data_IF_168625407931
#
_entry.id   IF_168625407931
#
_cell.length_a   1.000
_cell.length_b   1.000
_cell.length_c   1.000
_cell.angle_alpha   90.00
_cell.angle_beta   90.00
_cell.angle_gamma   90.00
#
_symmetry.space_group_name_H-M   'P 1'
#
loop_
_entity.id
_entity.type
_entity.pdbx_description
1 polymer ?
#
# COMPACT_ATOMS: atom_id res chain seq x y z
N UNK A 1 11.46 42.01 1.64
CA UNK A 1 12.82 42.07 2.33
C UNK A 1 13.80 42.65 1.66
N UNK A 2 14.16 43.66 1.82
CA UNK A 2 15.82 44.82 1.53
C UNK A 2 16.89 43.72 1.87
N UNK A 3 16.86 42.67 1.03
CA UNK A 3 18.01 40.90 1.27
C UNK A 3 17.47 40.98 2.71
N UNK A 4 17.01 41.19 3.53
CA UNK A 4 16.53 40.56 5.09
C UNK A 4 16.32 38.91 4.89
N UNK A 5 15.92 38.49 3.54
CA UNK A 5 15.78 37.43 3.52
C UNK A 5 15.80 36.18 2.54
N UNK A 6 17.36 36.46 2.67
CA UNK A 6 17.60 36.25 0.82
C UNK A 6 18.46 34.95 1.20
N UNK A 7 18.02 33.99 2.29
CA UNK A 7 17.83 32.48 1.92
C UNK A 7 16.69 31.78 2.39
N UNK A 8 16.00 31.16 2.03
CA UNK A 8 14.67 30.72 2.31
C UNK A 8 14.32 29.03 2.09
N UNK A 9 14.08 28.26 2.87
CA UNK A 9 14.04 26.71 3.10
C UNK A 9 13.52 26.23 2.48
N UNK A 10 12.49 26.63 1.51
CA UNK A 10 10.95 25.86 0.43
C UNK A 10 10.57 24.66 0.91
N UNK A 11 10.43 25.23 2.43
CA UNK A 11 10.49 23.68 2.91
C UNK A 11 8.84 23.15 2.96
N UNK A 12 7.66 24.15 2.53
CA UNK A 12 6.03 24.08 2.26
C UNK A 12 6.13 22.83 1.12
N UNK A 13 7.19 23.40 0.05
CA UNK A 13 7.09 22.60 -1.13
C UNK A 13 7.44 21.33 -0.99
N UNK A 14 8.74 20.75 -0.27
CA UNK A 14 9.50 20.28 0.01
C UNK A 14 8.86 18.91 0.41
N UNK A 15 8.13 19.55 1.69
CA UNK A 15 6.99 18.38 2.64
C UNK A 15 5.68 18.16 1.98
N UNK A 16 5.45 19.13 0.63
CA UNK A 16 4.08 18.56 0.43
C UNK A 16 3.89 17.81 -0.74
N UNK A 17 4.86 17.76 -1.25
CA UNK A 17 5.10 16.49 -3.22
C UNK A 17 5.44 15.35 -2.40
N UNK A 18 5.38 14.89 -0.65
CA UNK A 18 5.83 13.54 -0.33
C UNK A 18 4.48 12.87 -0.71
N UNK A 19 3.40 13.79 -0.18
CA UNK A 19 2.35 13.23 -0.37
C UNK A 19 1.06 12.53 -1.72
N UNK A 20 1.81 13.67 -2.61
CA UNK A 20 1.62 12.55 -3.65
C UNK A 20 2.96 11.26 -4.36
N UNK A 21 3.77 11.33 -4.04
CA UNK A 21 5.25 10.77 -4.47
C UNK A 21 4.32 9.21 -3.33
N UNK A 22 3.74 9.42 -1.78
CA UNK A 22 3.22 8.65 -1.26
C UNK A 22 2.06 7.87 -1.54
N UNK A 23 1.15 8.42 -2.31
CA UNK A 23 0.14 7.67 -2.84
C UNK A 23 0.68 6.87 -4.37
N UNK A 24 1.78 7.39 -5.37
CA UNK A 24 2.14 7.09 -6.20
C UNK A 24 2.31 5.11 -5.90
N UNK A 25 3.25 5.55 -4.41
CA UNK A 25 4.25 4.49 -4.14
C UNK A 25 3.14 3.44 -3.51
N UNK A 26 2.00 4.00 -3.09
CA UNK A 26 0.45 3.02 -2.65
C UNK A 26 -0.02 2.15 -3.68
N UNK A 27 -0.55 3.18 -4.18
CA UNK A 27 -0.58 2.59 -6.11
C UNK A 27 0.25 1.11 -6.11
N UNK A 28 1.49 1.36 -6.73
CA UNK A 28 2.35 0.38 -7.07
C UNK A 28 2.12 -1.09 -5.81
N UNK A 29 2.05 -0.25 -4.61
CA UNK A 29 2.03 -1.96 -3.36
C UNK A 29 0.59 -2.60 -3.93
N UNK A 30 -0.51 -1.91 -4.24
CA UNK A 30 -1.98 -2.33 -4.39
C UNK A 30 -1.31 -3.22 -5.28
N UNK A 31 -0.92 -3.08 -6.71
CA UNK A 31 -0.85 -3.82 -7.90
C UNK A 31 -0.30 -4.96 -6.98
N UNK A 32 0.58 -4.75 -6.60
CA UNK A 32 1.66 -5.84 -6.27
C UNK A 32 1.25 -6.61 -5.12
N UNK A 33 0.64 -6.28 -4.28
CA UNK A 33 -0.15 -7.01 -3.12
C UNK A 33 -1.53 -8.12 -4.10
N UNK A 34 -2.37 -7.65 -4.87
CA UNK A 34 -3.11 -8.06 -5.85
C UNK A 34 -2.25 -8.98 -6.60
N UNK A 35 -1.34 -9.43 -7.32
CA UNK A 35 -0.52 -9.65 -8.24
C UNK A 35 -0.13 -11.29 -7.22
N UNK A 36 0.26 -10.74 -5.81
CA UNK A 36 0.93 -11.92 -5.25
C UNK A 36 -0.25 -12.33 -4.71
N UNK A 37 -1.31 -12.02 -3.99
CA UNK A 37 -2.44 -12.79 -3.25
C UNK A 37 -3.12 -13.58 -4.70
N UNK A 38 -3.11 -13.11 -5.66
CA UNK A 38 -3.73 -14.11 -7.19
C UNK A 38 -2.53 -15.14 -7.55
N UNK A 39 -1.16 -15.10 -7.16
CA UNK A 39 0.13 -16.13 -7.21
C UNK A 39 0.02 -17.34 -6.47
N UNK A 40 -0.86 -16.43 -5.11
CA UNK A 40 -0.78 -17.54 -4.26
C UNK A 40 -2.11 -18.42 -4.33
N UNK A 41 -3.24 -18.32 -5.09
CA UNK A 41 -4.41 -18.99 -4.87
C UNK A 41 -4.03 -19.76 -6.13
N UNK A 42 -3.82 -19.49 -6.99
CA UNK A 42 -3.23 -20.47 -8.26
C UNK A 42 -2.28 -21.49 -7.85
N UNK A 43 -1.60 -21.63 -6.57
CA UNK A 43 -0.77 -22.73 -6.48
C UNK A 43 -1.81 -23.58 -4.89
N UNK A 44 -2.93 -23.97 -5.53
CA UNK A 44 -3.55 -24.68 -5.16
C UNK A 44 -2.88 -25.70 -3.58
N UNK A 45 -4.07 -25.58 -2.52
CA UNK A 45 -3.30 -26.31 -1.86
C UNK A 45 -2.11 -25.71 -0.96
N UNK A 46 -1.52 -24.85 -1.23
CA UNK A 46 -0.09 -24.44 -0.34
C UNK A 46 -0.58 -23.40 0.47
N UNK A 47 0.07 -22.83 1.57
CA UNK A 47 0.19 -21.90 2.22
C UNK A 47 1.75 -20.85 2.31
N UNK A 48 1.24 -19.88 2.40
CA UNK A 48 2.42 -19.16 3.11
C UNK A 48 2.52 -19.08 4.33
N UNK A 49 3.51 -17.83 4.95
CA UNK A 49 3.35 -18.10 6.25
C UNK A 49 2.43 -17.34 7.01
N UNK A 50 2.34 -17.49 7.96
CA UNK A 50 0.94 -17.19 9.19
C UNK A 50 0.79 -15.78 9.03
N UNK A 51 1.53 -14.62 8.90
CA UNK A 51 2.01 -13.21 9.15
C UNK A 51 0.86 -12.83 7.35
N UNK A 52 1.47 -13.90 6.13
CA UNK A 52 1.29 -13.48 4.92
C UNK A 52 0.05 -13.68 4.63
N UNK A 53 -0.35 -15.47 5.77
CA UNK A 53 -1.74 -15.75 5.19
C UNK A 53 -2.94 -14.56 5.66
N UNK A 54 -2.54 -14.05 7.19
CA UNK A 54 -3.85 -12.63 7.59
C UNK A 54 -3.89 -11.51 6.55
N UNK A 55 -2.69 -10.93 5.58
CA UNK A 55 -2.52 -10.36 4.80
C UNK A 55 -3.24 -10.75 3.78
N UNK A 56 -3.11 -12.04 3.17
CA UNK A 56 -4.31 -12.28 2.22
C UNK A 56 -5.35 -12.63 2.40
N UNK A 57 -6.05 -12.89 3.47
CA UNK A 57 -7.47 -12.77 4.00
C UNK A 57 -7.88 -11.48 3.96
N UNK A 58 -7.36 -10.40 5.02
CA UNK A 58 -7.39 -9.04 4.81
C UNK A 58 -8.07 -8.09 3.30
N UNK A 59 -7.52 -8.77 2.45
CA UNK A 59 -7.38 -8.52 0.80
C UNK A 59 -8.80 -9.15 -0.02
N UNK A 60 -9.08 -10.26 0.45
CA UNK A 60 -9.80 -11.30 -0.03
C UNK A 60 -11.13 -10.96 0.57
N UNK A 61 -11.17 -10.33 1.80
CA UNK A 61 -12.54 -9.85 1.96
C UNK A 61 -12.72 -8.68 1.23
N UNK A 62 -12.32 -8.06 0.24
CA UNK A 62 -12.61 -6.99 -0.12
C UNK A 62 -12.56 -6.89 -1.94
N UNK A 63 -11.31 -7.95 -2.09
CA UNK A 63 -11.03 -8.23 -4.10
C UNK A 63 -11.35 -9.91 -3.83
N UNK A 64 -12.01 -10.28 -4.84
CA UNK A 64 -12.19 -11.38 -4.77
C UNK A 64 -10.98 -12.22 -5.71
N UNK A 65 -10.91 -13.17 -6.25
CA UNK A 65 -10.02 -13.97 -6.76
C UNK A 65 -10.22 -13.74 -8.82
N UNK A 66 -9.25 -13.04 -9.16
CA UNK A 66 -9.75 -13.05 -10.29
C UNK A 66 -9.93 -14.14 -11.15
N UNK A 67 -10.26 -14.73 -11.60
CA UNK A 67 -11.28 -15.81 -12.40
C UNK A 67 -11.09 -15.15 -13.93
N UNK A 68 -11.65 -14.37 -14.29
CA UNK A 68 -11.91 -14.29 -15.68
C UNK A 68 -11.35 -12.21 -15.82
N UNK A 69 -11.26 -12.01 -16.70
CA UNK A 69 -11.44 -10.71 -17.31
C UNK A 69 -12.44 -9.82 -16.40
N UNK A 70 -12.32 -8.86 -16.35
CA UNK A 70 -13.26 -8.10 -15.27
C UNK A 70 -12.72 -6.42 -15.56
N UNK A 71 -13.43 -5.31 -15.29
CA UNK A 71 -12.89 -4.33 -14.99
C UNK A 71 -12.10 -3.56 -13.58
N UNK A 72 -10.50 -3.97 -13.67
CA UNK A 72 -9.87 -4.04 -13.16
C UNK A 72 -9.46 -2.45 -12.52
N UNK A 73 -9.47 -1.46 -12.61
CA UNK A 73 -9.89 -0.68 -11.52
C UNK A 73 -10.27 -0.02 -10.04
N UNK A 74 -11.69 -1.13 -10.12
CA UNK A 74 -12.00 -0.92 -8.65
C UNK A 74 -11.15 -2.04 -8.02
N UNK A 75 -10.78 -3.33 -8.10
CA UNK A 75 -9.80 -3.80 -7.32
C UNK A 75 -8.88 -2.94 -7.17
N UNK A 76 -7.93 -2.49 -8.11
CA UNK A 76 -6.36 -1.42 -7.48
C UNK A 76 -7.16 -0.49 -6.25
N UNK A 77 -8.16 0.12 -6.55
CA UNK A 77 -8.86 1.43 -5.97
C UNK A 77 -9.00 0.20 -4.07
N UNK A 78 -9.91 -0.51 -4.08
CA UNK A 78 -10.34 -1.12 -2.89
C UNK A 78 -8.24 -1.89 -2.29
N UNK A 79 -7.65 -1.95 -3.24
CA UNK A 79 -6.25 -2.66 -2.10
C UNK A 79 -5.64 -1.17 -1.80
N UNK A 80 -5.52 -0.23 -2.85
CA UNK A 80 -5.02 0.88 -2.39
C UNK A 80 -5.82 1.77 -1.24
N UNK A 81 -7.39 1.74 -0.84
CA UNK A 81 -7.65 1.91 0.16
C UNK A 81 -7.42 1.09 1.44
N UNK A 82 -7.35 -0.10 1.71
CA UNK A 82 -7.08 -0.59 2.25
C UNK A 82 -5.34 -0.25 3.19
N UNK A 83 -4.50 -0.67 2.34
CA UNK A 83 -3.41 -0.21 2.18
C UNK A 83 -3.69 1.81 2.91
N UNK A 84 -4.03 2.19 2.92
CA UNK A 84 -4.11 3.70 2.89
C UNK A 84 -5.25 3.37 4.64
N UNK A 85 -5.79 2.70 4.49
CA UNK A 85 -6.23 2.37 6.22
C UNK A 85 -5.27 1.74 7.46
N UNK A 86 -3.81 1.92 6.78
CA UNK A 86 -3.25 0.72 7.66
C UNK A 86 -2.96 -0.46 8.40
N UNK A 87 -4.24 -1.46 7.26
CA UNK A 87 -4.62 -2.76 8.14
C UNK A 87 -2.87 -3.66 8.15
N UNK A 88 -2.49 -3.15 7.42
CA UNK A 88 -1.14 -4.15 7.65
C UNK A 88 0.06 -3.85 8.58
N UNK A 89 -0.27 -2.53 8.88
CA UNK A 89 0.63 -2.80 10.17
C UNK A 89 1.05 -3.48 11.54
N UNK A 90 -0.06 -3.37 11.48
CA UNK A 90 -0.40 -5.00 13.06
C UNK A 90 0.75 -6.02 12.71
N UNK A 91 1.53 -6.15 11.17
CA UNK A 91 1.73 -7.33 10.91
C UNK A 91 3.25 -7.56 10.90
N UNK A 92 4.01 -5.89 11.21
CA UNK A 92 5.18 -5.45 11.55
C UNK A 92 5.65 -5.95 12.80
N UNK A 93 6.99 -6.31 13.15
CA UNK A 93 7.21 -6.05 14.45
C UNK A 93 7.50 -4.59 15.26
N UNK A 94 6.63 -4.77 16.36
CA UNK A 94 7.03 -4.04 17.33
C UNK A 94 7.87 -2.91 17.15
N UNK A 95 8.01 -1.33 17.56
CA UNK A 95 9.29 -0.48 17.45
C UNK A 95 10.55 -0.51 16.29
N UNK A 96 9.65 -1.06 15.00
CA UNK A 96 10.42 -0.74 14.00
C UNK A 96 10.74 -0.12 12.75
N UNK A 97 9.41 1.05 13.41
CA UNK A 97 8.90 1.94 12.52
C UNK A 97 9.53 3.23 13.35
N UNK A 98 9.66 4.47 13.14
CA UNK A 98 9.99 6.06 14.57
C UNK A 98 8.76 6.23 15.31
N UNK A 99 7.28 5.82 14.61
CA UNK A 99 6.24 6.33 14.97
C UNK A 99 5.62 5.16 15.15
N UNK A 100 5.43 3.79 15.16
CA UNK A 100 4.83 2.62 15.28
C UNK A 100 4.90 1.75 16.23
#
# INVERSE_FOLDING_TARGET
SANQEDHVSMAPAAGKRLWEMAENTRGVLAVEWLAACQGLDLREGLKTSPTLEKARAILREKVAYYEKDRYFAPDINAASELLASRCLNGLLPAQLLPSL
#
